data_IF_136234526150
#
_entry.id   IF_136234526150
#
_cell.length_a   1.000
_cell.length_b   1.000
_cell.length_c   1.000
_cell.angle_alpha   90.00
_cell.angle_beta   90.00
_cell.angle_gamma   90.00
#
_symmetry.space_group_name_H-M   'P 1'
#
loop_
_entity.id
_entity.type
_entity.pdbx_description
1 polymer ?
#
# COMPACT_ATOMS: atom_id res chain seq x y z
N UNK A 1 -21.92 -2.45 -5.62
CA UNK A 1 -23.22 -2.94 -6.04
C UNK A 1 -24.32 -1.80 -5.42
N UNK A 2 -25.32 -1.70 -6.44
CA UNK A 2 -26.17 -0.36 -5.76
C UNK A 2 -27.06 -0.91 -4.81
N UNK A 3 -27.58 -0.07 -3.77
CA UNK A 3 -28.39 0.24 -2.73
C UNK A 3 -29.78 -0.30 -3.38
N UNK A 4 -30.71 -0.75 -3.03
CA UNK A 4 -32.09 -1.06 -3.06
C UNK A 4 -32.43 -0.14 -2.42
N UNK A 5 -33.24 0.97 -2.76
CA UNK A 5 -34.24 1.98 -1.90
C UNK A 5 -35.46 1.88 -1.41
N UNK A 6 -35.68 1.87 -0.52
CA UNK A 6 -36.89 1.85 0.26
C UNK A 6 -36.92 1.54 1.67
N UNK A 7 -37.67 1.39 2.85
CA UNK A 7 -38.25 1.47 4.29
C UNK A 7 -38.46 -0.17 4.50
N UNK A 8 -39.09 -0.62 4.07
CA UNK A 8 -39.20 -2.12 4.16
C UNK A 8 -38.47 -2.85 4.89
N UNK A 9 -38.20 -3.82 5.58
CA UNK A 9 -36.92 -5.21 5.66
C UNK A 9 -36.58 -5.78 4.78
N UNK A 10 -37.57 -5.99 3.83
CA UNK A 10 -36.61 -6.80 2.47
C UNK A 10 -35.57 -5.87 1.72
N UNK A 11 -35.66 -4.85 1.93
CA UNK A 11 -34.88 -4.11 1.10
C UNK A 11 -33.53 -3.18 2.18
N UNK A 12 -34.16 -3.71 3.07
CA UNK A 12 -32.75 -3.47 3.99
C UNK A 12 -31.76 -5.28 4.41
N UNK A 13 -32.59 -6.17 4.00
CA UNK A 13 -32.25 -7.88 3.90
C UNK A 13 -31.23 -7.51 2.59
N UNK A 14 -32.11 -7.07 1.40
CA UNK A 14 -31.23 -7.32 0.12
C UNK A 14 -29.51 -6.51 0.17
N UNK A 15 -29.52 -4.90 0.53
CA UNK A 15 -28.66 -4.44 0.56
C UNK A 15 -27.82 -5.00 1.84
N UNK A 16 -27.77 -5.54 2.71
CA UNK A 16 -26.79 -6.34 3.44
C UNK A 16 -26.41 -7.40 3.14
N UNK A 17 -27.29 -8.27 2.23
CA UNK A 17 -26.70 -9.69 1.38
C UNK A 17 -25.85 -8.81 0.40
N UNK A 18 -26.01 -7.90 -0.50
CA UNK A 18 -25.03 -7.44 -1.20
C UNK A 18 -24.24 -6.81 -1.16
N UNK A 19 -23.77 -6.45 0.21
CA UNK A 19 -22.58 -5.85 1.24
C UNK A 19 -21.80 -7.18 1.10
N UNK A 20 -22.83 -8.39 2.00
CA UNK A 20 -22.04 -9.80 2.53
C UNK A 20 -21.47 -10.50 1.15
N UNK A 21 -21.95 -10.47 0.57
CA UNK A 21 -21.68 -11.06 -0.90
C UNK A 21 -20.54 -10.35 -1.65
N UNK A 22 -20.22 -9.12 -1.61
CA UNK A 22 -19.10 -8.47 -1.75
C UNK A 22 -17.97 -8.75 -1.31
N UNK A 23 -18.24 -9.00 0.27
CA UNK A 23 -17.22 -9.34 0.87
C UNK A 23 -16.83 -10.68 0.67
N UNK A 24 -17.63 -11.64 0.76
CA UNK A 24 -16.78 -12.54 0.53
C UNK A 24 -16.55 -12.57 -0.97
N UNK A 25 -16.75 -11.83 -2.10
CA UNK A 25 -15.35 -12.05 -3.33
C UNK A 25 -14.62 -11.26 -2.92
N UNK A 26 -14.32 -10.46 -2.19
CA UNK A 26 -12.98 -9.92 -1.50
C UNK A 26 -12.37 -10.85 -0.77
N UNK A 27 -12.63 -12.19 -0.44
CA UNK A 27 -12.21 -13.11 0.11
C UNK A 27 -12.47 -13.34 1.67
N UNK A 28 -13.28 -12.22 2.01
CA UNK A 28 -13.09 -12.01 3.50
C UNK A 28 -13.97 -13.59 3.99
N UNK A 29 -13.69 -14.29 4.90
CA UNK A 29 -14.09 -15.17 5.98
C UNK A 29 -15.62 -15.09 6.86
N UNK A 30 -16.50 -14.69 5.91
CA UNK A 30 -18.13 -14.90 6.95
C UNK A 30 -18.63 -15.68 7.66
N UNK A 31 -17.98 -16.48 8.68
CA UNK A 31 -18.45 -17.59 9.15
C UNK A 31 -19.91 -17.22 10.30
N UNK A 32 -20.90 -17.58 10.24
CA UNK A 32 -22.25 -17.56 10.74
C UNK A 32 -22.86 -16.39 10.76
N UNK A 33 -22.39 -15.42 9.81
CA UNK A 33 -23.35 -13.89 9.46
C UNK A 33 -24.07 -13.99 8.50
N UNK A 34 -25.59 -13.97 9.08
CA UNK A 34 -26.73 -13.46 7.77
C UNK A 34 -27.17 -12.33 7.59
N UNK A 35 -28.10 -11.88 6.55
CA UNK A 35 -28.22 -10.70 6.48
C UNK A 35 -29.45 -10.37 7.47
N UNK A 36 -29.97 -10.96 8.14
CA UNK A 36 -31.06 -11.14 9.03
C UNK A 36 -30.30 -10.98 10.66
N UNK A 37 -29.28 -11.56 10.83
CA UNK A 37 -28.92 -10.79 11.69
C UNK A 37 -28.49 -9.63 12.24
N UNK A 38 -27.72 -8.81 11.13
CA UNK A 38 -27.68 -7.30 10.81
C UNK A 38 -29.13 -6.49 11.42
N UNK A 39 -30.02 -6.98 10.16
CA UNK A 39 -31.07 -6.43 9.66
C UNK A 39 -31.91 -6.22 11.43
N UNK A 40 -31.88 -7.45 12.01
CA UNK A 40 -32.82 -7.74 13.32
C UNK A 40 -32.17 -6.83 14.71
N UNK A 41 -30.72 -6.59 14.10
CA UNK A 41 -29.70 -5.96 15.07
C UNK A 41 -29.10 -6.92 16.07
N UNK A 42 -28.78 -7.78 15.72
CA UNK A 42 -27.65 -8.46 16.69
C UNK A 42 -26.04 -7.74 16.90
N UNK A 43 -26.22 -7.37 18.10
CA UNK A 43 -25.28 -6.44 18.49
C UNK A 43 -23.16 -7.02 17.98
N UNK A 44 -23.72 -8.50 18.54
CA UNK A 44 -22.35 -9.01 18.54
C UNK A 44 -21.91 -9.28 17.06
N UNK A 45 -22.45 -9.62 16.30
CA UNK A 45 -22.49 -10.01 14.81
C UNK A 45 -22.47 -8.82 13.83
N UNK A 46 -23.11 -8.06 14.67
CA UNK A 46 -23.07 -6.23 14.08
C UNK A 46 -21.56 -5.89 14.19
N UNK A 47 -20.54 -5.69 15.13
CA UNK A 47 -19.61 -5.19 15.58
C UNK A 47 -18.74 -6.42 15.03
N UNK A 48 -18.55 -7.82 15.10
CA UNK A 48 -17.86 -8.48 14.55
C UNK A 48 -17.75 -8.11 12.77
N UNK A 49 -18.84 -7.99 12.32
CA UNK A 49 -18.31 -7.17 11.04
C UNK A 49 -17.91 -6.38 10.34
N UNK A 50 -17.96 -5.28 10.95
CA UNK A 50 -17.48 -4.00 11.55
C UNK A 50 -16.19 -3.92 11.37
N UNK A 51 -15.61 -4.75 12.49
CA UNK A 51 -14.09 -4.90 12.77
C UNK A 51 -13.50 -5.80 11.52
N UNK A 52 -14.01 -7.05 10.93
CA UNK A 52 -14.03 -7.68 10.15
C UNK A 52 -13.24 -6.65 8.64
N UNK A 53 -14.09 -6.06 7.97
CA UNK A 53 -14.35 -4.74 7.45
C UNK A 53 -13.36 -3.92 7.51
N UNK A 54 -12.97 -3.63 8.60
CA UNK A 54 -11.39 -2.56 9.39
C UNK A 54 -10.37 -3.05 8.57
N UNK A 55 -10.47 -4.44 9.50
CA UNK A 55 -9.14 -5.25 9.31
C UNK A 55 -9.01 -5.92 7.79
N UNK A 56 -9.65 -6.38 7.03
CA UNK A 56 -9.61 -6.52 5.37
C UNK A 56 -9.29 -5.25 5.02
N UNK A 57 -9.70 -4.04 4.72
CA UNK A 57 -9.15 -3.26 3.77
C UNK A 57 -7.84 -2.30 4.98
N UNK A 58 -7.76 -2.16 5.69
CA UNK A 58 -6.32 -1.72 6.23
C UNK A 58 -5.39 -2.31 5.82
N UNK A 59 -5.20 -3.69 6.11
CA UNK A 59 -4.47 -4.63 5.68
C UNK A 59 -3.80 -4.66 4.19
N UNK A 60 -5.38 -4.28 3.41
CA UNK A 60 -4.91 -4.11 1.79
C UNK A 60 -4.26 -3.17 1.80
N UNK A 61 -4.74 -1.87 1.90
CA UNK A 61 -4.02 -0.67 1.80
C UNK A 61 -2.45 -0.60 2.32
N UNK A 62 -2.71 -0.93 3.51
CA UNK A 62 -0.70 -0.95 3.91
C UNK A 62 -0.29 -1.70 3.07
N UNK A 63 -0.95 -3.07 2.45
CA UNK A 63 0.20 -4.19 1.88
C UNK A 63 0.58 -3.31 0.31
N UNK A 64 -0.65 -2.51 0.11
CA UNK A 64 -0.07 -2.19 -1.54
C UNK A 64 0.44 -0.90 -1.39
N UNK A 65 0.40 -0.32 -0.05
CA UNK A 65 1.26 0.57 0.01
C UNK A 65 2.80 0.49 0.24
N UNK A 66 2.85 -0.25 0.79
CA UNK A 66 4.11 -1.33 1.49
C UNK A 66 4.74 -1.59 0.16
N UNK A 67 4.40 -2.71 -0.25
CA UNK A 67 4.75 -3.01 -1.90
C UNK A 67 5.41 -1.79 -2.75
N UNK A 68 4.62 -0.55 -2.94
CA UNK A 68 4.58 0.91 -3.47
C UNK A 68 5.68 1.36 -2.99
N UNK A 69 6.18 1.45 -1.49
CA UNK A 69 7.22 2.15 -0.44
C UNK A 69 8.53 0.82 -0.76
N UNK A 70 8.42 -0.30 -0.88
CA UNK A 70 9.61 -1.34 -1.18
C UNK A 70 9.86 -0.68 -2.47
N UNK A 71 8.90 -0.89 -3.45
CA UNK A 71 9.27 -0.53 -4.71
C UNK A 71 10.55 0.71 -5.07
N UNK A 72 9.39 1.77 -4.69
CA UNK A 72 10.39 3.42 -4.65
C UNK A 72 11.95 2.96 -3.53
N UNK A 73 11.79 2.32 -2.66
CA UNK A 73 12.89 2.53 -2.19
C UNK A 73 13.89 1.63 -2.52
N UNK A 74 13.95 0.36 -3.60
CA UNK A 74 14.57 -0.20 -4.31
C UNK A 74 15.15 0.66 -4.98
N UNK A 75 14.33 1.54 -6.28
CA UNK A 75 13.98 2.13 -6.97
C UNK A 75 15.38 3.77 -6.65
N UNK A 76 15.25 3.90 -5.36
CA UNK A 76 16.40 5.09 -4.92
C UNK A 76 17.58 4.37 -4.69
N UNK A 77 17.58 3.12 -4.46
CA UNK A 77 18.92 2.31 -4.12
C UNK A 77 20.02 2.29 -4.96
N UNK A 78 18.85 1.68 -6.11
CA UNK A 78 19.55 1.65 -7.37
C UNK A 78 20.49 3.06 -8.59
N UNK A 79 19.48 4.18 -8.13
CA UNK A 79 19.56 5.35 -8.83
C UNK A 79 20.99 5.84 -7.48
N UNK A 80 21.12 5.65 -6.65
CA UNK A 80 22.12 5.78 -5.87
C UNK A 80 23.24 5.11 -5.63
N UNK A 81 23.57 3.72 -6.55
CA UNK A 81 24.49 2.76 -6.68
C UNK A 81 25.74 3.38 -6.90
N UNK A 82 26.67 3.06 -5.98
CA UNK A 82 27.81 4.20 -6.46
C UNK A 82 28.31 4.99 -6.10
N UNK A 83 27.17 5.94 -5.03
CA UNK A 83 27.33 7.07 -4.59
C UNK A 83 28.48 6.77 -2.89
N UNK A 84 29.57 7.24 -3.03
CA UNK A 84 30.29 7.06 -1.96
C UNK A 84 29.41 7.63 -0.62
N UNK A 85 29.02 6.84 0.87
CA UNK A 85 28.53 7.50 2.08
C UNK A 85 27.24 7.00 1.77
N UNK A 86 26.07 6.75 0.84
CA UNK A 86 25.01 7.10 0.35
C UNK A 86 24.81 5.98 0.86
N UNK A 87 23.82 5.37 1.28
CA UNK A 87 23.30 3.98 2.13
C UNK A 87 21.62 4.16 2.37
N UNK A 88 21.04 4.41 1.29
CA UNK A 88 19.20 4.05 1.58
C UNK A 88 18.81 3.04 1.77
N UNK A 89 18.45 2.74 3.26
CA UNK A 89 17.60 1.72 3.79
C UNK A 89 16.53 1.82 4.50
N UNK A 90 16.19 2.91 4.41
CA UNK A 90 14.77 3.36 4.84
C UNK A 90 14.07 4.55 4.23
N UNK A 91 13.00 5.13 4.62
CA UNK A 91 12.52 6.41 4.73
C UNK A 91 12.76 7.60 5.63
N UNK A 92 13.20 7.17 6.40
CA UNK A 92 13.47 7.65 7.53
C UNK A 92 14.75 8.37 8.20
N UNK A 93 15.89 7.39 8.53
CA UNK A 93 17.15 7.82 8.75
C UNK A 93 17.78 7.97 7.90
N UNK A 94 17.68 7.33 6.60
CA UNK A 94 19.25 7.15 5.58
C UNK A 94 18.88 8.59 4.37
N UNK A 95 17.93 9.23 5.48
CA UNK A 95 18.15 10.66 4.62
C UNK A 95 18.31 11.61 5.12
N UNK A 96 18.65 11.94 6.63
CA UNK A 96 18.89 12.60 7.34
C UNK A 96 20.10 13.22 7.36
N UNK A 97 20.72 13.38 6.67
CA UNK A 97 22.42 13.65 6.43
C UNK A 97 22.37 14.71 5.05
N UNK A 98 21.31 14.18 4.22
CA UNK A 98 21.21 14.78 2.49
C UNK A 98 21.85 14.29 1.98
N UNK A 99 22.94 13.59 2.13
CA UNK A 99 23.67 12.60 1.05
C UNK A 99 22.79 11.99 0.14
N UNK A 100 21.72 11.01 0.15
CA UNK A 100 20.72 10.30 -0.54
C UNK A 100 20.21 11.30 -1.36
N UNK A 101 20.02 12.49 -1.06
CA UNK A 101 18.88 13.27 -1.98
C UNK A 101 19.79 14.34 -2.74
N UNK A 102 21.12 14.50 -2.70
CA UNK A 102 22.25 15.11 -3.22
C UNK A 102 22.35 14.21 -4.77
N UNK A 103 22.73 13.11 -3.96
CA UNK A 103 23.16 11.55 -5.03
C UNK A 103 21.81 11.56 -6.19
N UNK A 104 20.57 11.72 -5.98
CA UNK A 104 19.34 11.50 -6.21
C UNK A 104 19.30 12.16 -7.74
N UNK A 105 19.60 13.78 -6.68
CA UNK A 105 19.57 15.19 -8.79
C UNK A 105 20.97 15.09 -9.00
N UNK A 106 22.30 14.68 -8.36
CA UNK A 106 23.31 14.59 -9.13
C UNK A 106 23.16 13.38 -10.25
N UNK A 107 22.56 12.37 -10.15
CA UNK A 107 22.23 11.59 -11.32
C UNK A 107 21.41 11.93 -12.48
N UNK A 108 20.44 12.98 -11.78
CA UNK A 108 19.41 13.24 -13.16
C UNK A 108 20.28 14.53 -13.88
N UNK A 109 21.44 15.29 -13.40
CA UNK A 109 21.59 16.42 -13.73
C UNK A 109 23.27 16.40 -13.77
N UNK A 110 23.79 15.16 -14.15
CA UNK A 110 24.97 14.94 -14.25
C UNK A 110 26.02 16.33 -15.07
N UNK A 111 25.78 17.27 -15.47
CA UNK A 111 26.33 18.30 -15.88
C UNK A 111 26.83 19.59 -15.27
N UNK A 112 26.16 19.43 -13.84
CA UNK A 112 26.31 20.66 -13.26
C UNK A 112 26.50 20.54 -11.77
N UNK A 113 27.09 19.67 -11.21
CA UNK A 113 28.10 19.06 -10.11
C UNK A 113 29.16 18.26 -10.04
N UNK A 114 30.19 17.97 -9.51
CA UNK A 114 31.17 17.46 -9.64
C UNK A 114 30.93 16.72 -8.40
N UNK A 115 30.14 15.44 -8.48
CA UNK A 115 30.55 14.43 -6.93
C UNK A 115 31.88 14.25 -6.78
N UNK A 116 32.30 14.36 -5.51
CA UNK A 116 33.54 15.00 -5.03
C UNK A 116 34.44 13.68 -5.92
N UNK A 117 35.55 14.37 -6.27
CA UNK A 117 36.31 13.53 -7.33
C UNK A 117 36.95 12.30 -6.45
N UNK A 118 36.34 11.13 -7.17
CA UNK A 118 36.45 9.44 -6.80
C UNK A 118 35.66 8.74 -7.22
N UNK A 119 34.24 8.97 -7.56
CA UNK A 119 33.11 8.05 -8.00
C UNK A 119 32.17 7.79 -9.31
N UNK A 120 33.30 8.13 -9.98
CA UNK A 120 32.71 8.02 -11.62
C UNK A 120 33.55 6.84 -12.74
N UNK A 121 33.39 5.75 -12.69
CA UNK A 121 33.07 5.34 -13.88
C UNK A 121 33.74 3.41 -13.68
N UNK A 122 33.01 2.24 -14.26
CA UNK A 122 32.24 2.49 -15.03
C UNK A 122 31.25 1.30 -15.09
N UNK A 123 30.01 2.16 -15.90
CA UNK A 123 28.88 0.72 -16.17
C UNK A 123 29.30 -0.66 -16.75
N UNK A 124 28.87 -1.45 -16.12
CA UNK A 124 29.35 -2.47 -16.46
C UNK A 124 28.41 -2.60 -17.95
N UNK A 125 28.98 -2.74 -19.10
CA UNK A 125 27.98 -2.92 -20.39
C UNK A 125 27.49 -4.80 -20.35
N UNK A 126 26.21 -4.21 -20.71
CA UNK A 126 25.52 -5.81 -21.06
C UNK A 126 26.02 -6.17 -22.66
N UNK A 127 26.99 -7.37 -22.25
CA UNK A 127 27.48 -7.70 -23.46
C UNK A 127 25.97 -8.67 -23.90
N UNK A 128 25.42 -9.08 -24.99
CA UNK A 128 24.77 -9.68 -25.85
C UNK A 128 25.25 -10.87 -25.85
#
# INVERSE_FOLDING_TARGET
PSPTRGRMRIHSLENVDKALQFLKEQRVHLENVGSHDIVDGNHRLTLGLVWTIILRFQTEDNRETRSAKDALLLWCQMKTAGYPEVNIQNFTTSWRDGLAFNALIHRHRYHLASWGSSALHPTPTLSL
#
